data_IF_632287355278
#
_entry.id   IF_632287355278
#
_cell.length_a   1.000
_cell.length_b   1.000
_cell.length_c   1.000
_cell.angle_alpha   90.00
_cell.angle_beta   90.00
_cell.angle_gamma   90.00
#
_symmetry.space_group_name_H-M   'P 1'
#
loop_
_entity.id
_entity.type
_entity.pdbx_description
1 polymer ?
#
# COMPACT_ATOMS: atom_id res chain seq x y z
N UNK A 1 -1.71 21.34 0.60
CA UNK A 1 -3.18 21.87 0.37
C UNK A 1 -2.97 22.78 -0.96
N UNK A 2 -2.83 24.35 -0.65
CA UNK A 2 -2.59 25.67 -1.55
C UNK A 2 -2.11 25.39 -2.91
N UNK A 3 -0.68 24.86 -2.77
CA UNK A 3 0.61 24.66 -4.09
C UNK A 3 -0.76 24.15 -4.97
N UNK A 4 -1.28 22.69 -4.75
CA UNK A 4 -1.96 22.32 -5.74
C UNK A 4 -3.11 22.62 -6.41
N UNK A 5 -4.04 23.51 -5.40
CA UNK A 5 -5.15 24.56 -6.22
C UNK A 5 -4.51 25.11 -7.16
N UNK A 6 -3.86 26.12 -6.32
CA UNK A 6 -3.07 26.82 -7.40
C UNK A 6 -2.10 26.73 -8.81
N UNK A 7 -2.01 25.16 -8.78
CA UNK A 7 -1.11 24.30 -9.78
C UNK A 7 -2.51 24.38 -10.72
N UNK A 8 -3.57 23.84 -10.46
CA UNK A 8 -4.92 23.41 -11.28
C UNK A 8 -5.46 24.67 -11.68
N UNK A 9 -5.51 25.82 -10.70
CA UNK A 9 -6.49 26.61 -11.56
C UNK A 9 -5.68 27.77 -12.31
N UNK A 10 -3.81 27.73 -12.36
CA UNK A 10 -3.05 28.37 -13.21
C UNK A 10 -3.02 27.50 -14.58
N UNK A 11 -2.99 25.94 -14.56
CA UNK A 11 -3.20 25.37 -15.69
C UNK A 11 -4.37 25.73 -16.60
N UNK A 12 -5.62 25.82 -15.57
CA UNK A 12 -6.64 25.87 -16.11
C UNK A 12 -7.25 27.42 -17.11
N UNK A 13 -6.41 28.70 -16.41
CA UNK A 13 -5.85 29.59 -16.68
C UNK A 13 -5.17 29.93 -17.85
N UNK A 14 -4.11 28.89 -18.14
CA UNK A 14 -3.33 28.58 -19.86
C UNK A 14 -4.19 27.43 -20.37
N UNK A 15 -5.24 27.08 -20.34
CA UNK A 15 -5.91 26.20 -21.06
C UNK A 15 -5.53 25.18 -21.50
N UNK A 16 -4.93 24.17 -20.37
CA UNK A 16 -3.74 23.21 -20.49
C UNK A 16 -4.61 22.31 -19.09
N UNK A 17 -3.90 20.83 -19.18
CA UNK A 17 -4.29 19.93 -18.24
C UNK A 17 -2.56 19.74 -17.56
N UNK A 18 -2.46 19.62 -16.15
CA UNK A 18 -1.53 19.88 -15.10
C UNK A 18 -1.30 18.05 -15.37
N UNK A 19 0.60 18.57 -15.76
CA UNK A 19 1.06 16.97 -15.82
C UNK A 19 1.88 16.84 -14.20
N UNK A 20 1.30 15.67 -14.44
CA UNK A 20 2.04 14.94 -12.58
C UNK A 20 2.79 14.00 -12.77
N UNK A 21 3.90 13.48 -12.35
CA UNK A 21 5.25 12.78 -12.71
C UNK A 21 5.26 11.85 -11.12
N UNK A 22 5.41 10.65 -11.45
CA UNK A 22 5.62 10.03 -10.47
C UNK A 22 7.31 9.19 -10.64
N UNK A 23 8.09 9.05 -9.32
CA UNK A 23 9.44 8.19 -9.34
C UNK A 23 9.11 7.62 -7.91
N UNK A 24 9.82 6.22 -7.70
CA UNK A 24 10.14 6.27 -6.45
C UNK A 24 11.59 6.75 -5.62
N UNK A 25 11.17 7.23 -4.08
CA UNK A 25 12.23 7.38 -3.27
C UNK A 25 12.61 6.10 -3.23
N UNK A 26 14.15 6.81 -3.45
CA UNK A 26 15.64 5.49 -3.08
C UNK A 26 15.70 4.71 -4.45
N UNK A 27 15.01 5.13 -5.82
CA UNK A 27 15.57 4.54 -6.60
C UNK A 27 15.83 5.40 -7.97
N UNK A 28 16.56 5.86 -8.77
CA UNK A 28 17.75 4.04 -8.50
C UNK A 28 18.64 4.14 -7.53
N UNK A 29 18.91 5.44 -6.86
CA UNK A 29 19.51 5.67 -5.28
C UNK A 29 18.99 6.63 -4.52
N UNK A 30 18.78 6.55 -3.37
CA UNK A 30 18.56 7.87 -2.69
C UNK A 30 19.29 9.03 -3.28
N UNK A 31 20.77 9.44 -3.35
CA UNK A 31 20.89 10.02 -3.64
C UNK A 31 21.02 11.03 -4.56
N UNK A 32 20.59 10.23 -5.74
CA UNK A 32 19.86 10.39 -7.11
C UNK A 32 18.36 11.01 -6.85
N UNK A 33 17.52 10.35 -5.87
CA UNK A 33 16.10 10.77 -6.25
C UNK A 33 16.23 12.55 -6.02
N UNK A 34 17.15 13.40 -5.45
CA UNK A 34 16.67 14.80 -5.23
C UNK A 34 16.96 15.34 -6.76
N UNK A 35 17.98 14.72 -7.53
CA UNK A 35 18.36 15.41 -9.17
C UNK A 35 16.67 14.92 -9.69
N UNK A 36 16.57 13.60 -9.54
CA UNK A 36 15.40 13.28 -10.73
C UNK A 36 13.89 14.14 -10.20
N UNK A 37 13.70 14.56 -9.32
CA UNK A 37 12.69 15.91 -8.77
C UNK A 37 12.65 16.76 -9.53
N UNK A 38 14.10 17.23 -9.44
CA UNK A 38 14.49 18.60 -10.02
C UNK A 38 14.06 18.51 -11.60
N UNK A 39 14.64 17.71 -12.33
CA UNK A 39 14.20 17.11 -13.76
C UNK A 39 13.01 17.21 -13.82
N UNK A 40 11.94 16.27 -12.92
CA UNK A 40 11.01 16.38 -13.46
C UNK A 40 10.40 17.60 -13.58
N UNK A 41 10.45 18.78 -12.73
CA UNK A 41 9.99 20.25 -12.71
C UNK A 41 10.43 20.80 -13.83
N UNK A 42 11.85 20.79 -14.00
CA UNK A 42 12.58 21.33 -14.85
C UNK A 42 12.40 21.07 -16.64
N UNK A 43 11.56 19.80 -16.34
CA UNK A 43 11.12 19.33 -17.43
C UNK A 43 9.60 20.09 -17.70
N UNK A 44 8.76 20.42 -16.70
CA UNK A 44 7.44 20.63 -16.98
C UNK A 44 6.30 20.34 -16.38
N UNK A 45 7.06 19.29 -14.98
CA UNK A 45 6.11 18.53 -14.37
C UNK A 45 5.56 19.59 -13.36
N UNK A 46 4.13 19.72 -13.20
CA UNK A 46 3.44 21.01 -12.43
C UNK A 46 3.06 20.11 -11.11
N UNK A 47 2.84 19.09 -10.65
CA UNK A 47 2.80 18.15 -9.20
C UNK A 47 3.63 16.87 -9.62
N UNK A 48 4.64 16.48 -7.97
CA UNK A 48 5.58 15.75 -7.97
C UNK A 48 4.82 14.63 -7.27
N UNK A 49 4.65 13.01 -7.90
CA UNK A 49 4.00 12.19 -6.54
C UNK A 49 6.20 11.47 -6.07
N UNK A 50 6.26 11.18 -5.10
CA UNK A 50 7.08 10.73 -4.25
C UNK A 50 6.31 9.39 -4.38
N UNK A 51 6.78 8.06 -4.89
CA UNK A 51 6.09 6.93 -3.85
C UNK A 51 7.16 6.50 -2.73
N UNK A 52 6.68 6.32 -1.78
CA UNK A 52 7.21 5.70 -0.34
C UNK A 52 7.54 4.33 -0.87
N UNK A 53 8.76 3.70 -0.47
CA UNK A 53 9.10 2.35 -0.76
C UNK A 53 8.50 1.04 0.16
N UNK A 54 7.62 0.27 -0.49
CA UNK A 54 6.90 -0.88 0.07
C UNK A 54 7.27 -2.11 -0.33
N UNK A 55 7.23 -3.32 0.56
CA UNK A 55 7.38 -4.34 0.73
C UNK A 55 6.62 -5.09 -0.29
N UNK A 56 4.64 -4.82 0.33
CA UNK A 56 4.13 -5.59 -0.29
C UNK A 56 3.06 -4.50 -1.73
N UNK A 57 3.29 -4.01 -2.74
CA UNK A 57 2.87 -2.87 -3.27
C UNK A 57 2.13 -3.77 -4.39
N UNK A 58 0.97 -4.05 -3.42
CA UNK A 58 -0.32 -5.16 -4.29
C UNK A 58 -0.87 -4.02 -5.96
N UNK A 59 -1.09 -2.62 -5.73
CA UNK A 59 -1.53 -1.55 -5.93
C UNK A 59 -0.98 -1.81 -7.36
N UNK A 60 0.86 -1.83 -7.64
CA UNK A 60 1.47 -1.03 -8.20
C UNK A 60 1.77 -2.39 -9.51
N UNK A 61 2.20 -1.80 -10.31
CA UNK A 61 2.52 -2.81 -11.52
C UNK A 61 4.38 -2.65 -11.51
N UNK A 62 4.60 -4.05 -12.46
CA UNK A 62 6.19 -4.56 -12.31
C UNK A 62 7.24 -3.22 -12.51
N UNK A 63 7.19 -2.16 -13.19
CA UNK A 63 7.87 -1.53 -13.30
C UNK A 63 7.97 -0.50 -12.50
N UNK A 64 7.31 -0.33 -11.66
CA UNK A 64 6.80 0.04 -10.04
C UNK A 64 7.23 -0.66 -9.12
N UNK A 65 7.14 -1.63 -8.97
CA UNK A 65 7.11 -2.95 -8.26
C UNK A 65 8.89 -3.45 -7.74
N UNK A 66 9.36 -3.33 -8.91
CA UNK A 66 10.90 -3.22 -9.36
C UNK A 66 11.62 -2.42 -8.64
N UNK A 67 10.70 -0.49 -8.93
CA UNK A 67 11.92 0.21 -8.40
C UNK A 67 11.62 0.01 -6.90
N UNK A 68 10.39 -0.16 -6.52
CA UNK A 68 10.18 -0.28 -4.87
C UNK A 68 11.57 -1.62 -4.23
N UNK A 69 11.76 -2.65 -4.99
CA UNK A 69 12.43 -3.40 -4.57
C UNK A 69 13.76 -2.96 -4.41
N UNK A 70 14.24 -2.72 -5.75
CA UNK A 70 15.44 -1.50 -5.46
C UNK A 70 15.78 -0.53 -4.63
N UNK A 71 14.72 0.44 -4.39
CA UNK A 71 14.53 1.14 -3.38
C UNK A 71 14.94 0.46 -2.19
N UNK A 72 14.32 -0.13 -1.64
CA UNK A 72 14.26 -1.25 0.04
C UNK A 72 15.34 -1.91 0.18
N UNK A 73 16.14 -2.41 -1.04
CA UNK A 73 17.53 -2.59 -1.11
C UNK A 73 18.58 -1.47 -0.87
N UNK A 74 18.02 -0.59 -1.03
CA UNK A 74 19.24 0.93 -0.74
C UNK A 74 19.15 1.33 0.49
N UNK A 75 18.39 0.52 1.07
CA UNK A 75 17.53 0.96 3.11
C UNK A 75 16.94 2.33 3.44
N UNK A 76 16.04 2.34 1.68
CA UNK A 76 15.47 3.67 1.66
C UNK A 76 14.28 3.16 2.55
N UNK A 77 13.88 4.46 3.77
CA UNK A 77 12.69 4.02 4.60
C UNK A 77 11.84 5.94 4.57
N UNK A 78 10.76 5.72 5.39
CA UNK A 78 10.15 6.93 5.61
C UNK A 78 10.83 8.59 6.02
N UNK A 79 11.53 8.46 6.65
CA UNK A 79 12.66 9.25 6.85
C UNK A 79 13.77 9.38 5.91
N UNK A 80 14.24 8.86 4.95
CA UNK A 80 14.80 9.37 3.82
C UNK A 80 13.75 9.74 2.41
N UNK A 81 12.84 9.29 2.40
CA UNK A 81 11.51 10.01 1.42
C UNK A 81 11.89 11.49 2.10
N UNK A 82 11.43 11.88 3.36
CA UNK A 82 11.25 13.02 3.78
C UNK A 82 12.32 14.26 3.87
N UNK A 83 13.81 12.98 3.72
CA UNK A 83 14.89 13.79 3.70
C UNK A 83 15.33 14.13 2.26
N UNK A 84 14.87 13.58 1.63
CA UNK A 84 14.86 13.75 -0.09
C UNK A 84 14.13 14.68 -0.26
N UNK A 85 12.87 15.00 0.47
CA UNK A 85 12.01 16.17 0.39
C UNK A 85 12.56 17.73 0.45
N UNK A 86 13.04 17.28 1.57
CA UNK A 86 14.16 18.54 2.49
C UNK A 86 15.42 19.02 1.31
N UNK A 87 15.88 17.83 0.64
CA UNK A 87 16.97 17.97 0.44
C UNK A 87 16.71 18.79 -1.47
N UNK A 88 15.32 18.29 -1.93
CA UNK A 88 15.23 18.94 -3.34
C UNK A 88 14.55 20.45 -2.88
N UNK A 89 13.82 20.65 -1.84
CA UNK A 89 13.52 22.02 -1.73
C UNK A 89 14.44 23.01 -1.46
N UNK A 90 15.36 22.42 -0.27
CA UNK A 90 17.06 23.24 -0.28
C UNK A 90 17.63 24.05 -1.13
N UNK A 91 17.22 22.79 -2.76
CA UNK A 91 17.73 23.14 -4.10
C UNK A 91 17.19 23.51 -4.51
N UNK A 92 15.85 24.12 -4.62
CA UNK A 92 15.22 25.26 -5.28
C UNK A 92 14.01 24.29 -5.98
N UNK A 93 12.82 23.24 -5.85
CA UNK A 93 12.21 22.80 -6.38
C UNK A 93 11.27 23.47 -5.52
N UNK A 94 10.03 23.67 -6.24
CA UNK A 94 8.78 24.32 -5.90
C UNK A 94 7.79 23.83 -6.60
N UNK A 95 7.35 22.92 -7.08
CA UNK A 95 6.54 22.12 -7.27
C UNK A 95 5.95 21.54 -6.40
N UNK A 96 4.95 21.32 -5.98
CA UNK A 96 3.63 20.47 -5.40
C UNK A 96 4.69 18.88 -5.14
N UNK A 97 4.58 18.72 -4.16
CA UNK A 97 5.16 17.01 -3.43
C UNK A 97 4.16 16.44 -2.77
N UNK A 98 3.92 15.38 -3.43
CA UNK A 98 2.73 14.44 -2.85
C UNK A 98 3.58 13.28 -2.46
N UNK A 99 3.41 12.43 -1.46
CA UNK A 99 4.01 11.31 -1.03
C UNK A 99 2.78 10.36 -0.70
N UNK A 100 2.89 9.28 -2.14
CA UNK A 100 2.25 8.08 -2.46
C UNK A 100 2.63 6.95 -1.87
N UNK A 101 1.97 5.98 -1.55
CA UNK A 101 2.37 5.10 -0.97
C UNK A 101 1.28 4.26 -0.47
N UNK A 102 1.40 3.18 0.88
CA UNK A 102 0.82 2.11 1.24
C UNK A 102 0.50 2.79 2.86
N UNK A 103 -0.77 2.61 3.69
CA UNK A 103 -0.86 3.05 4.97
C UNK A 103 0.41 2.58 5.89
N UNK A 104 0.35 0.87 6.12
CA UNK A 104 0.95 0.51 7.14
C UNK A 104 2.54 0.79 7.17
N UNK A 105 3.33 1.64 6.43
CA UNK A 105 4.82 2.30 7.05
C UNK A 105 4.24 3.73 7.26
N UNK A 106 3.17 4.16 6.75
CA UNK A 106 3.06 5.83 7.88
C UNK A 106 2.50 5.47 8.68
N UNK A 107 1.59 4.59 9.51
CA UNK A 107 1.12 4.18 10.49
C UNK A 107 2.50 3.61 11.38
N UNK A 108 3.45 2.05 11.01
CA UNK A 108 4.40 1.93 11.60
C UNK A 108 5.29 3.33 12.19
N UNK A 109 5.48 4.71 11.16
CA UNK A 109 6.40 5.84 11.57
C UNK A 109 5.51 6.53 12.50
N UNK A 110 4.07 6.27 12.90
CA UNK A 110 3.42 6.92 13.97
C UNK A 110 2.61 8.15 12.59
N UNK A 111 1.59 8.72 12.61
CA UNK A 111 0.45 8.75 11.74
C UNK A 111 0.81 10.39 12.41
N UNK A 112 0.37 10.90 13.07
CA UNK A 112 0.45 12.60 13.90
C UNK A 112 1.76 13.05 13.53
N UNK A 113 3.07 12.20 14.09
CA UNK A 113 4.22 12.28 13.59
C UNK A 113 4.28 12.74 12.10
N UNK A 114 4.31 11.82 11.39
CA UNK A 114 4.23 11.81 9.79
C UNK A 114 3.51 13.12 9.45
N UNK A 115 2.75 13.38 9.81
CA UNK A 115 1.98 14.65 9.56
C UNK A 115 3.13 16.01 9.33
N UNK A 116 3.69 16.11 11.00
CA UNK A 116 3.80 17.13 11.11
C UNK A 116 5.64 17.35 10.25
N UNK A 117 6.08 16.14 10.33
CA UNK A 117 7.23 15.99 9.91
C UNK A 117 7.37 15.72 8.31
N UNK A 118 6.12 15.55 7.33
CA UNK A 118 6.19 15.86 6.40
C UNK A 118 6.05 17.34 5.96
N UNK A 119 4.88 17.91 6.90
CA UNK A 119 4.86 19.76 6.60
C UNK A 119 5.72 20.44 6.77
N UNK A 120 6.69 19.75 7.40
CA UNK A 120 7.85 20.54 8.10
C UNK A 120 9.09 20.53 6.78
N UNK A 121 9.38 19.37 6.12
CA UNK A 121 10.09 19.30 4.76
C UNK A 121 9.59 19.60 3.59
N UNK A 122 8.24 20.61 3.48
CA UNK A 122 7.85 20.87 2.40
C UNK A 122 6.88 20.50 1.41
N UNK A 123 6.05 18.53 2.16
CA UNK A 123 5.02 18.17 1.51
C UNK A 123 3.78 18.59 1.66
N UNK A 124 2.88 18.17 0.36
CA UNK A 124 1.85 19.15 0.17
C UNK A 124 0.38 18.07 0.18
N UNK A 125 0.81 16.74 0.38
CA UNK A 125 -0.38 15.80 0.28
C UNK A 125 0.27 14.76 0.32
N UNK A 126 -0.74 13.80 0.29
CA UNK A 126 -0.78 12.21 0.21
C UNK A 126 -1.79 11.73 -0.74
N UNK A 127 -1.43 10.10 -1.23
CA UNK A 127 -1.83 9.23 -1.74
C UNK A 127 -1.69 8.69 -1.14
N UNK A 128 -2.49 7.39 -0.34
CA UNK A 128 -2.76 6.25 0.42
C UNK A 128 -3.58 5.15 -0.64
N UNK A 129 -2.55 4.26 -1.47
CA UNK A 129 -2.89 3.53 -2.00
C UNK A 129 -4.38 2.55 -1.56
N UNK A 130 -4.06 2.42 -0.63
CA UNK A 130 -4.84 1.09 0.42
C UNK A 130 -5.55 1.69 1.52
N UNK A 131 -5.73 3.00 1.16
CA UNK A 131 -6.39 3.40 2.80
C UNK A 131 -7.68 3.69 2.08
N UNK A 132 -9.17 3.16 2.29
CA UNK A 132 -10.40 3.32 1.77
C UNK A 132 -10.96 4.40 2.30
N UNK A 133 -12.08 5.43 1.99
CA UNK A 133 -12.50 6.39 2.64
C UNK A 133 -13.16 6.22 3.84
N UNK A 134 -13.42 4.98 4.41
CA UNK A 134 -14.23 4.93 5.55
C UNK A 134 -12.74 5.08 6.50
N UNK A 135 -11.59 4.43 6.31
CA UNK A 135 -10.77 3.99 7.46
C UNK A 135 -10.10 5.77 7.32
N UNK A 136 -9.72 6.60 6.11
CA UNK A 136 -9.26 7.80 5.68
C UNK A 136 -10.06 8.65 6.85
N UNK A 137 -11.47 8.78 6.89
CA UNK A 137 -12.34 9.78 7.74
C UNK A 137 -11.28 10.60 8.74
N UNK A 138 -10.55 10.05 9.86
CA UNK A 138 -10.14 10.50 10.73
C UNK A 138 -8.17 11.17 10.06
N UNK A 139 -7.81 10.12 9.57
CA UNK A 139 -6.57 10.48 8.67
C UNK A 139 -6.62 11.84 7.89
N UNK A 140 -8.27 12.17 6.89
CA UNK A 140 -8.09 13.43 6.21
C UNK A 140 -8.18 14.27 7.04
N UNK A 141 -8.86 14.54 8.03
CA UNK A 141 -9.23 15.05 9.01
C UNK A 141 -7.69 16.00 9.64
N UNK A 142 -6.81 14.77 10.11
CA UNK A 142 -5.56 15.59 10.55
C UNK A 142 -4.92 16.17 9.52
N UNK A 143 -4.84 15.51 8.25
CA UNK A 143 -4.11 16.12 6.61
C UNK A 143 -4.70 17.86 7.15
N UNK A 144 -5.95 17.47 6.84
CA UNK A 144 -6.71 19.14 6.76
C UNK A 144 -6.16 19.99 8.13
N UNK A 145 -6.09 19.77 9.19
CA UNK A 145 -5.61 20.48 10.17
C UNK A 145 -4.14 21.04 9.93
N UNK A 146 -3.40 20.03 9.23
CA UNK A 146 -2.19 20.27 9.00
C UNK A 146 -1.68 21.24 7.73
N UNK A 147 -2.57 21.34 7.08
CA UNK A 147 -2.61 22.15 5.48
C UNK A 147 -2.38 21.16 4.50
N UNK A 148 -2.03 19.43 5.04
CA UNK A 148 -1.64 19.16 3.90
C UNK A 148 -2.84 18.44 3.28
N UNK A 149 -2.82 17.96 1.82
CA UNK A 149 -3.63 17.10 1.21
C UNK A 149 -4.12 15.94 1.41
N UNK A 150 -5.15 15.26 1.20
CA UNK A 150 -5.12 13.47 1.03
C UNK A 150 -6.35 13.61 -0.14
N UNK A 151 -5.60 12.89 -1.22
CA UNK A 151 -6.29 12.73 -2.33
C UNK A 151 -6.72 11.42 -2.47
N UNK A 152 -8.43 10.88 -2.81
CA UNK A 152 -8.79 9.86 -2.63
C UNK A 152 -8.89 9.40 -4.19
N UNK A 153 -8.57 8.19 -4.51
CA UNK A 153 -8.90 7.10 -5.79
C UNK A 153 -10.13 7.27 -5.96
N UNK A 154 -10.57 6.93 -7.21
CA UNK A 154 -11.88 6.29 -8.11
C UNK A 154 -11.27 5.49 -9.15
N UNK A 155 -11.69 4.17 -9.19
CA UNK A 155 -11.38 3.55 -9.91
C UNK A 155 -12.48 3.48 -11.12
N UNK A 156 -12.62 2.65 -11.91
CA UNK A 156 -14.05 2.35 -12.88
C UNK A 156 -15.17 1.56 -12.64
N UNK A 157 -14.90 0.35 -11.62
CA UNK A 157 -15.86 -0.22 -10.68
C UNK A 157 -16.23 0.53 -9.62
N UNK A 158 -15.64 1.40 -9.15
CA UNK A 158 -16.10 2.30 -8.17
C UNK A 158 -17.68 2.48 -8.40
N UNK A 159 -18.38 2.23 -7.46
CA UNK A 159 -20.16 2.39 -7.40
C UNK A 159 -20.58 3.63 -7.56
N UNK A 160 -21.42 4.32 -7.63
CA UNK A 160 -22.23 5.71 -7.56
C UNK A 160 -22.04 6.26 -6.28
N UNK A 161 -22.57 5.32 -4.97
CA UNK A 161 -22.52 5.87 -4.17
C UNK A 161 -21.58 6.04 -3.26
N UNK A 162 -20.52 5.18 -3.51
CA UNK A 162 -18.78 5.34 -3.24
C UNK A 162 -18.08 6.71 -3.77
N UNK A 163 -18.74 6.89 -5.23
CA UNK A 163 -18.10 7.55 -5.81
C UNK A 163 -18.46 9.13 -5.47
N UNK A 164 -19.87 9.43 -4.82
CA UNK A 164 -20.08 10.56 -4.45
C UNK A 164 -19.07 11.02 -3.25
N UNK A 165 -19.27 10.02 -1.92
CA UNK A 165 -18.43 9.86 -0.99
C UNK A 165 -17.00 10.35 -1.31
N UNK A 166 -16.45 9.83 -2.41
CA UNK A 166 -15.05 10.12 -2.43
C UNK A 166 -14.86 11.65 -2.95
N UNK A 167 -15.81 11.88 -3.92
CA UNK A 167 -15.71 13.47 -4.05
C UNK A 167 -16.17 14.06 -2.96
N UNK A 168 -16.97 13.86 -2.33
CA UNK A 168 -17.28 14.69 -1.26
C UNK A 168 -15.99 14.85 -0.38
N UNK A 169 -14.91 14.04 0.01
CA UNK A 169 -14.27 14.34 0.73
C UNK A 169 -12.45 15.09 0.34
N UNK A 170 -12.79 14.89 -1.06
CA UNK A 170 -11.51 15.52 -1.82
C UNK A 170 -11.67 16.87 -1.79
N UNK A 171 -9.90 17.34 -1.14
CA UNK A 171 -9.55 18.41 -0.80
C UNK A 171 -9.37 18.94 -2.40
N UNK A 172 -8.35 18.46 -2.98
CA UNK A 172 -7.52 19.07 -3.57
C UNK A 172 -7.33 18.81 -5.19
N UNK A 173 -7.47 17.26 -5.54
CA UNK A 173 -8.37 16.95 -6.82
C UNK A 173 -8.58 15.74 -6.44
N UNK A 174 -9.30 14.59 -7.52
CA UNK A 174 -9.19 13.42 -6.97
C UNK A 174 -8.28 12.71 -8.25
N UNK A 175 -7.95 11.73 -7.68
CA UNK A 175 -7.18 10.28 -8.45
C UNK A 175 -7.76 9.70 -9.08
N UNK A 176 -8.16 9.38 -10.75
CA UNK A 176 -9.14 8.46 -11.66
C UNK A 176 -7.79 7.19 -11.78
N UNK A 177 -7.76 5.99 -11.52
CA UNK A 177 -7.63 5.21 -12.09
C UNK A 177 -8.00 4.24 -13.24
N UNK A 178 -7.56 4.88 -14.20
CA UNK A 178 -8.08 4.65 -15.49
C UNK A 178 -8.28 2.98 -15.86
N UNK A 179 -7.59 1.90 -15.52
CA UNK A 179 -7.47 0.73 -15.65
C UNK A 179 -8.07 -0.37 -14.19
N UNK A 180 -8.61 -1.43 -14.13
CA UNK A 180 -8.91 -2.36 -13.58
C UNK A 180 -7.70 -3.25 -13.90
N UNK A 181 -6.95 -2.79 -12.96
CA UNK A 181 -5.80 -3.67 -12.85
C UNK A 181 -4.27 -3.06 -12.59
N UNK A 182 -2.65 -3.57 -12.36
CA UNK A 182 -1.36 -2.93 -11.96
C UNK A 182 -0.92 -2.41 -13.31
N UNK A 183 -0.40 -1.49 -12.98
CA UNK A 183 0.39 -0.57 -14.85
C UNK A 183 0.92 -1.72 -15.21
N UNK A 184 0.11 -1.63 -16.83
CA UNK A 184 1.38 -2.37 -17.63
C UNK A 184 0.68 -2.06 -18.94
N UNK A 185 1.58 -1.51 -19.99
CA UNK A 185 1.71 -1.56 -21.88
C UNK A 185 0.32 -2.14 -22.52
N UNK A 186 -0.58 -2.23 -21.98
CA UNK A 186 -1.40 -2.32 -23.24
C UNK A 186 -1.90 -0.94 -23.47
N UNK A 187 -1.71 -0.70 -24.95
CA UNK A 187 -1.75 0.58 -25.81
C UNK A 187 -3.04 1.90 -26.14
N UNK A 188 -4.29 0.92 -25.59
CA UNK A 188 -5.67 1.34 -25.56
C UNK A 188 -6.02 2.33 -24.44
N UNK A 189 -6.23 3.40 -24.42
CA UNK A 189 -7.20 3.92 -23.73
C UNK A 189 -8.30 3.27 -23.27
N UNK A 190 -8.53 3.09 -22.20
CA UNK A 190 -9.93 2.58 -21.74
C UNK A 190 -11.10 3.23 -22.29
N UNK A 191 -11.63 2.56 -23.12
CA UNK A 191 -13.10 2.58 -23.78
C UNK A 191 -14.05 3.22 -23.14
N UNK A 192 -14.01 3.02 -21.48
CA UNK A 192 -15.07 3.72 -20.33
C UNK A 192 -14.55 4.70 -19.54
N UNK A 193 -13.10 5.49 -20.16
CA UNK A 193 -12.52 6.60 -19.50
C UNK A 193 -13.69 7.71 -19.50
N UNK A 194 -13.71 8.24 -21.11
CA UNK A 194 -14.89 9.43 -21.36
C UNK A 194 -16.34 9.53 -19.79
N UNK A 195 -17.02 7.84 -19.68
CA UNK A 195 -18.14 7.77 -19.15
C UNK A 195 -17.72 7.95 -17.78
N UNK A 196 -16.77 7.10 -17.11
CA UNK A 196 -16.54 7.63 -15.59
C UNK A 196 -15.58 8.91 -15.65
N UNK A 197 -14.89 9.86 -16.12
CA UNK A 197 -14.88 11.17 -16.14
C UNK A 197 -16.71 11.80 -15.90
N UNK A 198 -16.96 11.70 -16.94
CA UNK A 198 -18.57 12.28 -16.26
C UNK A 198 -19.07 12.13 -15.38
N UNK A 199 -19.23 11.07 -14.67
CA UNK A 199 -19.42 10.51 -12.78
C UNK A 199 -18.62 11.46 -12.48
N UNK A 200 -17.56 11.20 -12.36
CA UNK A 200 -16.50 12.01 -11.52
C UNK A 200 -16.93 13.59 -11.22
N UNK A 201 -17.24 13.67 -12.72
CA UNK A 201 -17.33 15.29 -12.86
C UNK A 201 -18.54 15.95 -11.91
N UNK A 202 -20.08 15.23 -12.59
CA UNK A 202 -21.44 15.40 -11.81
C UNK A 202 -21.06 15.27 -10.65
N UNK A 203 -20.09 14.46 -9.77
CA UNK A 203 -20.16 14.60 -8.13
C UNK A 203 -19.45 15.37 -7.65
N UNK A 204 -18.09 15.47 -8.13
CA UNK A 204 -17.12 15.94 -7.50
C UNK A 204 -17.02 17.82 -6.95
N UNK A 205 -18.27 18.46 -7.22
CA UNK A 205 -18.55 19.57 -7.27
C UNK A 205 -17.51 20.94 -7.51
N UNK A 206 -16.56 20.10 -8.69
CA UNK A 206 -15.72 20.97 -9.52
C UNK A 206 -14.28 20.99 -8.96
N UNK A 207 -14.16 19.88 -7.92
CA UNK A 207 -12.60 19.70 -7.80
C UNK A 207 -12.11 18.76 -9.15
N UNK A 208 -10.96 19.21 -9.76
CA UNK A 208 -10.33 18.93 -10.50
C UNK A 208 -9.90 16.97 -10.75
N UNK A 209 -10.03 16.44 -11.65
CA UNK A 209 -9.63 14.87 -11.65
C UNK A 209 -8.30 14.59 -12.51
N UNK A 210 -7.46 14.37 -11.77
CA UNK A 210 -5.80 13.70 -12.36
C UNK A 210 -6.43 12.44 -12.87
N UNK A 211 -5.75 12.11 -13.90
CA UNK A 211 -6.19 10.51 -14.84
C UNK A 211 -4.89 9.74 -14.76
N UNK A 212 -4.64 8.62 -13.80
CA UNK A 212 -3.43 7.81 -14.07
C UNK A 212 -3.61 6.49 -14.75
N UNK A 213 -2.70 5.58 -14.91
CA UNK A 213 -2.84 4.15 -15.80
C UNK A 213 -2.50 5.07 -17.61
N UNK A 214 -1.69 3.97 -17.87
CA UNK A 214 -1.86 3.72 -19.39
C UNK A 214 -1.05 5.50 -20.49
N UNK A 215 -0.46 6.26 -19.69
CA UNK A 215 0.05 7.62 -19.99
C UNK A 215 1.69 7.20 -20.40
N UNK A 216 2.29 7.09 -21.94
CA UNK A 216 3.36 7.17 -22.18
C UNK A 216 4.13 8.21 -22.66
N UNK A 217 3.08 8.70 -23.77
CA UNK A 217 3.38 9.79 -24.84
C UNK A 217 3.05 11.04 -24.69
N UNK A 218 3.19 11.42 -25.56
CA UNK A 218 2.79 13.36 -26.02
C UNK A 218 0.97 12.87 -26.32
N UNK A 219 0.89 12.04 -27.32
CA UNK A 219 -0.35 11.79 -27.70
C UNK A 219 -1.16 11.45 -26.58
N UNK A 220 -1.03 10.58 -25.28
CA UNK A 220 -1.90 9.96 -24.44
C UNK A 220 -2.20 11.13 -23.38
N UNK A 221 -0.69 12.09 -23.71
CA UNK A 221 -1.28 13.45 -23.01
C UNK A 221 -2.29 13.90 -22.80
N UNK A 222 -2.41 14.36 -24.49
CA UNK A 222 -2.96 15.34 -25.23
C UNK A 222 -4.84 14.54 -25.60
N UNK A 223 -4.76 13.68 -25.57
CA UNK A 223 -5.85 13.07 -25.66
C UNK A 223 -6.81 12.82 -24.45
N UNK A 224 -6.06 12.38 -23.36
CA UNK A 224 -6.50 12.10 -22.05
C UNK A 224 -6.82 13.66 -21.51
N UNK A 225 -5.74 14.53 -21.70
CA UNK A 225 -6.09 16.21 -21.19
C UNK A 225 -7.59 16.44 -22.26
N UNK A 226 -7.92 16.06 -23.06
CA UNK A 226 -9.37 16.67 -23.66
C UNK A 226 -10.70 16.45 -22.57
N UNK A 227 -10.25 15.36 -21.79
CA UNK A 227 -11.65 14.75 -21.10
C UNK A 227 -11.21 15.00 -19.14
N UNK A 228 -9.95 15.16 -18.94
CA UNK A 228 -9.17 15.69 -17.69
C UNK A 228 -8.27 17.16 -17.12
N UNK A 229 -8.91 17.36 -16.07
CA UNK A 229 -7.63 18.58 -15.83
C UNK A 229 -6.42 18.19 -15.28
N UNK A 230 -5.57 16.95 -15.47
CA UNK A 230 -4.63 16.51 -14.75
C UNK A 230 -4.48 14.98 -15.37
N UNK A 231 -3.30 14.71 -16.07
CA UNK A 231 -2.84 13.26 -15.88
C UNK A 231 -1.75 13.12 -15.58
N UNK A 232 -1.33 11.85 -14.96
CA UNK A 232 -0.51 11.30 -14.83
C UNK A 232 0.52 10.28 -14.90
N UNK A 233 1.95 10.34 -15.06
CA UNK A 233 2.70 9.48 -15.72
C UNK A 233 3.55 9.32 -14.57
N UNK A 234 3.22 8.00 -14.53
CA UNK A 234 4.69 6.83 -13.23
C UNK A 234 5.60 5.52 -14.17
N UNK A 235 4.73 4.36 -14.43
CA UNK A 235 5.52 3.66 -15.20
C UNK A 235 6.74 3.66 -16.13
N UNK A 236 6.21 4.87 -17.48
CA UNK A 236 7.12 5.03 -18.31
C UNK A 236 8.28 6.10 -17.64
N UNK A 237 8.20 7.23 -16.89
CA UNK A 237 9.43 7.61 -16.48
C UNK A 237 10.52 6.50 -15.01
N UNK A 238 10.01 6.18 -14.65
CA UNK A 238 10.31 4.56 -13.80
C UNK A 238 11.36 3.97 -15.10
N UNK A 239 10.87 3.81 -16.55
CA UNK A 239 11.36 2.64 -17.18
C UNK A 239 12.30 3.33 -17.88
N UNK A 240 12.12 4.89 -18.25
CA UNK A 240 13.12 5.43 -19.00
C UNK A 240 14.32 5.76 -17.81
N UNK A 241 14.02 6.13 -16.12
CA UNK A 241 15.32 5.94 -15.08
C UNK A 241 15.63 4.45 -15.48
N UNK A 242 15.49 3.15 -15.51
CA UNK A 242 16.21 2.04 -15.86
C UNK A 242 16.77 1.81 -16.62
N UNK A 243 16.29 2.79 -17.84
CA UNK A 243 17.00 2.29 -19.34
C UNK A 243 18.25 3.86 -19.21
N UNK A 244 18.34 4.53 -18.40
CA UNK A 244 18.53 5.76 -18.77
C UNK A 244 20.89 5.90 -18.43
N UNK A 245 21.31 6.05 -19.56
CA UNK A 245 22.97 5.79 -18.84
C UNK A 245 23.14 6.28 -17.94
N UNK A 246 24.28 5.68 -16.83
CA UNK A 246 25.21 5.62 -15.29
C UNK A 246 25.54 7.40 -15.69
N UNK A 247 24.74 8.06 -15.00
CA UNK A 247 24.90 9.94 -14.67
C UNK A 247 24.17 10.71 -15.56
N UNK A 248 23.17 9.84 -16.42
CA UNK A 248 22.39 10.63 -17.65
C UNK A 248 21.20 10.83 -16.95
N UNK A 249 20.33 9.95 -15.71
CA UNK A 249 19.17 9.69 -15.14
C UNK A 249 18.38 11.10 -15.46
N UNK A 250 18.74 11.96 -14.52
CA UNK A 250 18.19 13.24 -14.77
C UNK A 250 17.99 14.48 -15.94
N UNK A 251 18.65 13.83 -16.99
CA UNK A 251 18.55 14.66 -18.03
C UNK A 251 17.75 13.70 -19.03
N UNK A 252 17.47 12.49 -19.00
CA UNK A 252 16.62 11.77 -19.75
C UNK A 252 15.34 12.19 -18.93
N UNK A 253 15.55 12.33 -17.83
CA UNK A 253 13.82 12.70 -17.24
C UNK A 253 13.22 13.70 -17.11
N UNK A 254 14.38 14.83 -17.60
CA UNK A 254 14.03 16.18 -17.90
C UNK A 254 13.52 16.11 -19.40
N UNK A 255 14.11 15.42 -20.38
CA UNK A 255 13.72 15.69 -21.67
C UNK A 255 12.50 15.22 -21.87
N UNK A 256 12.16 13.60 -21.51
CA UNK A 256 11.30 12.95 -21.09
C UNK A 256 10.15 14.30 -20.98
N UNK A 257 10.45 14.43 -19.91
CA UNK A 257 8.77 15.82 -18.78
C UNK A 257 8.89 16.97 -20.41
N UNK A 258 9.71 17.23 -20.47
CA UNK A 258 9.76 18.11 -22.20
C UNK A 258 8.93 17.97 -23.03
N UNK A 259 9.04 16.74 -24.05
CA UNK A 259 8.97 16.20 -24.74
C UNK A 259 6.71 15.82 -24.68
N UNK A 260 6.55 15.50 -23.17
CA UNK A 260 5.41 15.18 -23.12
C UNK A 260 4.53 17.00 -23.02
N UNK A 261 5.00 17.81 -22.27
CA UNK A 261 4.65 19.29 -22.52
C UNK A 261 4.58 19.96 -23.11
N UNK A 262 5.77 19.97 -23.85
CA UNK A 262 6.91 21.23 -24.86
C UNK A 262 7.33 22.53 -24.03
N UNK A 263 7.05 22.30 -22.96
CA UNK A 263 7.14 23.30 -21.50
C UNK A 263 8.79 22.92 -20.87
N UNK A 264 9.42 24.20 -20.93
CA UNK A 264 10.58 24.00 -19.77
C UNK A 264 10.36 25.34 -18.26
N UNK A 265 10.26 24.55 -17.42
CA UNK A 265 10.57 25.67 -16.17
C UNK A 265 11.80 25.96 -15.98
N UNK A 266 11.98 27.47 -15.88
CA UNK A 266 13.14 27.86 -15.86
C UNK A 266 13.83 27.61 -14.87
N UNK A 267 15.36 27.13 -15.01
CA UNK A 267 16.09 26.48 -14.24
C UNK A 267 16.35 27.61 -13.22
N UNK A 268 16.64 27.08 -11.52
CA UNK A 268 17.66 27.51 -10.59
C UNK A 268 18.80 27.33 -10.91
N UNK A 269 19.85 28.36 -10.55
CA UNK A 269 21.59 27.55 -11.18
C UNK A 269 21.85 26.59 -10.64
N UNK A 270 22.62 25.73 -11.41
CA UNK A 270 23.01 24.73 -10.91
C UNK A 270 24.66 25.08 -9.83
N UNK A 271 24.36 24.39 -8.48
CA UNK A 271 25.63 24.19 -8.29
C UNK A 271 26.44 24.00 -8.51
N UNK A 272 27.61 24.49 -9.41
CA UNK A 272 29.02 23.77 -9.53
C UNK A 272 29.57 23.03 -8.45
N UNK A 273 29.71 22.32 -9.00
CA UNK A 273 30.35 20.48 -7.80
C UNK A 273 32.10 21.11 -7.76
N UNK A 274 31.84 21.03 -6.18
CA UNK A 274 33.32 20.59 -5.55
C UNK A 274 33.53 20.05 -4.67
N UNK A 275 33.89 18.93 -4.15
CA UNK A 275 34.97 18.96 -3.05
C UNK A 275 33.96 18.63 -1.37
N UNK A 276 33.80 16.76 -1.27
CA UNK A 276 33.29 16.07 -0.21
C UNK A 276 33.89 16.75 1.00
N UNK A 277 32.77 16.90 2.51
CA UNK A 277 33.11 16.69 3.59
C UNK A 277 33.12 14.73 3.67
N UNK A 278 33.69 14.15 3.85
CA UNK A 278 33.81 12.88 4.67
C UNK A 278 32.42 12.89 6.41
N UNK A 279 31.20 12.74 5.58
CA UNK A 279 30.52 12.23 6.94
C UNK A 279 31.10 10.72 7.31
N UNK A 280 31.90 10.94 8.75
CA UNK A 280 31.82 10.34 9.86
C UNK A 280 31.24 9.22 9.66
N UNK A 281 31.65 7.88 8.84
CA UNK A 281 30.66 6.48 9.28
C UNK A 281 31.63 5.60 10.33
N UNK A 282 30.73 6.03 12.16
CA UNK A 282 31.10 5.28 13.16
C UNK A 282 29.62 4.87 13.59
N UNK A 283 29.00 3.96 12.41
CA UNK A 283 28.18 3.04 13.08
C UNK A 283 28.81 1.59 13.28
N UNK A 284 28.18 1.15 14.72
CA UNK A 284 29.24 -0.40 14.85
C UNK A 284 29.18 -1.29 14.05
N UNK A 285 30.71 -1.89 14.25
CA UNK A 285 31.44 -3.14 13.50
C UNK A 285 30.71 -4.53 13.24
N UNK A 286 29.70 -4.52 14.10
CA UNK A 286 29.76 -5.77 14.28
C UNK A 286 28.30 -6.70 13.56
N UNK A 287 27.36 -5.66 13.36
CA UNK A 287 25.82 -5.85 12.61
C UNK A 287 25.12 -6.89 12.94
N UNK A 288 25.11 -7.45 14.35
CA UNK A 288 24.99 -8.74 15.14
C UNK A 288 23.33 -8.59 15.38
N UNK A 289 22.78 -7.39 15.67
CA UNK A 289 21.43 -7.11 16.35
C UNK A 289 21.40 -7.45 18.20
N UNK A 290 22.48 -6.81 18.33
CA UNK A 290 22.68 -6.87 19.92
C UNK A 290 22.54 -5.68 20.50
N UNK A 291 21.29 -5.09 20.49
CA UNK A 291 20.94 -3.83 20.68
C UNK A 291 19.08 -3.69 21.37
N UNK A 292 18.51 -4.51 21.48
CA UNK A 292 17.24 -4.59 22.12
C UNK A 292 16.63 -5.53 23.05
N UNK A 293 16.55 -4.74 23.95
CA UNK A 293 15.96 -5.43 25.33
C UNK A 293 16.57 -5.33 26.65
N UNK A 294 16.65 -4.56 27.48
CA UNK A 294 17.34 -4.46 28.86
C UNK A 294 17.10 -6.23 29.61
N UNK A 295 17.74 -6.37 29.88
CA UNK A 295 17.68 -8.18 30.02
C UNK A 295 17.38 -7.53 31.99
N UNK A 296 16.43 -7.45 32.67
CA UNK A 296 16.09 -7.75 34.24
C UNK A 296 14.84 -8.65 34.37
N UNK A 297 14.38 -9.96 33.39
CA UNK A 297 13.85 -10.67 34.04
C UNK A 297 14.46 -11.82 33.20
N UNK A 298 14.79 -12.63 34.76
CA UNK A 298 15.17 -14.27 34.52
C UNK A 298 13.95 -14.52 34.25
N UNK A 299 14.03 -15.99 33.03
CA UNK A 299 13.34 -17.00 32.23
C UNK A 299 12.55 -17.84 33.31
N UNK A 300 10.90 -17.96 33.23
CA UNK A 300 10.57 -18.94 34.34
C UNK A 300 10.67 -20.05 33.79
N UNK A 301 10.66 -20.78 34.95
CA UNK A 301 11.01 -22.31 34.71
C UNK A 301 9.83 -22.96 33.58
N UNK A 302 10.40 -23.61 32.50
CA UNK A 302 9.36 -24.59 31.96
C UNK A 302 9.44 -25.82 31.75
N UNK A 303 8.27 -27.13 32.41
CA UNK A 303 8.27 -27.58 32.50
C UNK A 303 9.12 -28.99 31.67
N UNK A 304 9.32 -29.64 31.60
CA UNK A 304 10.40 -30.89 31.08
C UNK A 304 9.45 -32.15 30.55
N UNK A 305 8.51 -32.34 31.06
CA UNK A 305 7.46 -33.31 30.95
C UNK A 305 7.09 -33.74 29.99
N UNK A 306 7.59 -35.18 29.77
CA UNK A 306 6.79 -35.89 28.18
C UNK A 306 5.12 -35.70 27.95
N UNK A 307 5.06 -35.07 27.22
CA UNK A 307 3.15 -34.82 27.06
C UNK A 307 2.45 -36.11 26.81
N UNK A 308 3.23 -37.13 26.13
CA UNK A 308 2.63 -38.03 25.50
C UNK A 308 2.43 -39.59 26.28
N UNK A 309 2.54 -39.30 28.17
CA UNK A 309 2.37 -39.66 29.40
C UNK A 309 0.80 -39.72 29.65
N UNK A 310 -0.22 -38.11 29.11
CA UNK A 310 -1.79 -38.54 29.67
C UNK A 310 -2.57 -38.67 28.74
N UNK A 311 -3.05 -39.68 28.65
CA UNK A 311 -4.56 -40.34 27.71
C UNK A 311 -5.39 -39.08 27.97
N UNK A 312 -6.06 -38.65 26.87
CA UNK A 312 -6.55 -37.81 25.95
C UNK A 312 -8.02 -37.77 26.48
N UNK A 313 -8.12 -38.85 27.90
CA UNK A 313 -9.55 -38.88 28.26
C UNK A 313 -10.10 -38.39 29.74
N UNK A 314 -8.88 -37.58 30.34
CA UNK A 314 -9.42 -36.82 31.51
C UNK A 314 -9.57 -35.29 31.02
N UNK A 315 -10.06 -34.92 30.15
CA UNK A 315 -10.54 -34.16 29.80
C UNK A 315 -12.13 -33.97 30.63
N UNK A 316 -12.35 -32.89 32.29
CA UNK A 316 -13.21 -32.80 33.28
C UNK A 316 -14.66 -32.21 32.07
N UNK A 317 -15.89 -32.34 32.73
CA UNK A 317 -17.10 -31.79 32.06
C UNK A 317 -16.72 -30.30 31.36
N UNK A 318 -15.93 -29.67 30.90
CA UNK A 318 -16.31 -27.97 29.79
C UNK A 318 -15.74 -28.96 28.67
N UNK A 319 -15.99 -30.16 28.75
CA UNK A 319 -16.55 -31.60 27.70
C UNK A 319 -16.99 -30.93 26.57
N UNK A 320 -16.12 -30.30 25.47
CA UNK A 320 -15.89 -30.68 24.12
C UNK A 320 -17.06 -30.16 23.01
N UNK A 321 -17.87 -29.09 23.78
CA UNK A 321 -18.92 -29.20 22.99
C UNK A 321 -17.96 -27.09 22.69
N UNK A 322 -17.42 -27.17 21.53
CA UNK A 322 -16.93 -25.51 21.50
C UNK A 322 -18.37 -24.65 22.21
N UNK A 323 -17.63 -24.11 23.59
CA UNK A 323 -18.60 -23.26 24.40
C UNK A 323 -18.02 -21.99 23.72
N UNK A 324 -19.49 -21.20 22.65
CA UNK A 324 -18.96 -19.88 22.25
C UNK A 324 -19.37 -19.10 23.45
N UNK A 325 -18.31 -18.45 23.93
CA UNK A 325 -18.68 -17.40 24.64
C UNK A 325 -19.01 -16.27 24.91
N UNK A 326 -19.45 -16.11 23.58
CA UNK A 326 -20.57 -14.84 23.14
C UNK A 326 -20.32 -14.98 21.66
N UNK A 327 -21.55 -15.12 21.11
CA UNK A 327 -21.60 -14.39 19.29
C UNK A 327 -21.62 -13.20 19.81
N UNK A 328 -20.54 -12.38 19.36
CA UNK A 328 -20.60 -11.23 18.66
C UNK A 328 -21.49 -10.84 17.70
N UNK A 329 -23.15 -10.52 18.30
CA UNK A 329 -23.47 -9.50 17.06
C UNK A 329 -23.33 -8.18 16.61
N UNK A 330 -22.64 -7.58 15.40
CA UNK A 330 -22.12 -6.37 15.70
C UNK A 330 -22.95 -5.63 15.38
N UNK A 331 -23.34 -4.61 16.45
CA UNK A 331 -24.22 -3.36 16.71
C UNK A 331 -23.53 -2.34 15.33
N UNK A 332 -23.97 -1.95 14.22
CA UNK A 332 -23.90 -1.22 13.43
C UNK A 332 -23.35 0.05 14.10
N UNK A 333 -22.08 0.33 13.70
CA UNK A 333 -21.46 1.88 14.13
C UNK A 333 -22.10 2.71 13.12
N UNK A 334 -21.91 4.10 13.60
CA UNK A 334 -22.50 5.12 13.00
C UNK A 334 -22.28 5.26 11.18
N UNK A 335 -23.13 4.86 10.51
CA UNK A 335 -23.04 4.86 9.11
C UNK A 335 -21.98 5.62 8.96
N UNK A 336 -21.31 5.70 7.60
CA UNK A 336 -20.14 6.49 6.46
C UNK A 336 -20.87 7.93 6.45
N UNK A 337 -22.07 8.42 6.40
CA UNK A 337 -22.51 9.66 6.26
C UNK A 337 -23.09 10.40 7.43
N UNK A 338 -23.25 9.29 8.80
CA UNK A 338 -23.05 10.47 10.01
C UNK A 338 -21.69 10.10 10.20
N UNK A 339 -20.75 9.56 10.07
CA UNK A 339 -19.73 10.13 10.39
C UNK A 339 -18.91 11.48 9.70
N UNK A 340 -19.23 11.17 8.60
CA UNK A 340 -18.59 12.63 8.03
C UNK A 340 -19.33 13.49 8.19
N UNK A 341 -20.83 13.74 8.84
CA UNK A 341 -21.89 14.75 9.15
C UNK A 341 -21.01 15.26 10.87
N UNK A 342 -20.60 14.24 11.33
CA UNK A 342 -20.22 14.50 12.67
C UNK A 342 -18.59 15.17 12.49
N UNK A 343 -17.76 14.91 11.64
CA UNK A 343 -16.59 15.61 11.24
C UNK A 343 -16.56 16.76 11.01
N UNK A 344 -17.70 17.47 9.92
CA UNK A 344 -17.74 19.24 9.28
C UNK A 344 -19.19 19.64 10.67
N UNK A 345 -19.17 19.15 11.80
CA UNK A 345 -19.98 20.06 12.84
C UNK A 345 -18.97 20.23 13.52
N UNK A 346 -19.67 22.07 14.24
CA UNK A 346 -18.33 22.52 15.54
C UNK A 346 -18.63 21.81 16.52
N UNK A 347 -19.79 20.71 17.13
CA UNK A 347 -19.45 20.19 18.31
C UNK A 347 -19.18 18.02 18.23
N UNK A 348 -18.52 17.96 18.33
CA UNK A 348 -18.03 16.98 18.45
C UNK A 348 -18.24 15.51 18.83
N UNK A 349 -19.18 14.64 18.56
CA UNK A 349 -19.59 13.40 19.30
C UNK A 349 -18.49 12.41 19.19
N UNK A 350 -17.93 12.38 20.55
CA UNK A 350 -16.91 10.71 20.49
C UNK A 350 -17.66 9.67 19.81
N UNK A 351 -19.01 9.42 20.22
CA UNK A 351 -19.36 7.86 19.89
C UNK A 351 -20.03 7.70 18.70
N UNK A 352 -19.80 9.23 17.56
CA UNK A 352 -19.85 9.06 15.98
C UNK A 352 -18.28 8.57 15.93
N UNK A 353 -17.03 8.73 16.03
CA UNK A 353 -16.03 8.30 15.90
C UNK A 353 -15.85 6.93 16.17
N UNK A 354 -14.99 6.37 15.09
CA UNK A 354 -14.75 4.99 15.46
C UNK A 354 -13.61 4.37 15.68
N UNK A 355 -13.51 3.79 16.79
CA UNK A 355 -12.64 3.09 17.06
C UNK A 355 -11.27 2.71 15.86
N UNK A 356 -9.88 3.42 15.86
CA UNK A 356 -9.20 2.80 15.00
C UNK A 356 -8.89 2.03 14.35
N UNK A 357 -9.15 0.41 14.90
CA UNK A 357 -9.20 -0.30 14.41
C UNK A 357 -10.88 -0.90 14.38
N UNK A 358 -11.63 -1.55 13.75
CA UNK A 358 -12.97 -2.09 13.88
C UNK A 358 -12.02 -3.31 14.36
N UNK A 359 -13.70 -4.30 15.24
CA UNK A 359 -13.11 -5.32 15.61
C UNK A 359 -12.68 -6.33 15.53
N UNK A 360 -11.91 -6.75 13.90
CA UNK A 360 -11.08 -7.22 13.50
C UNK A 360 -9.74 -6.84 12.73
N UNK A 361 -9.50 -5.42 13.35
CA UNK A 361 -8.57 -4.48 12.38
C UNK A 361 -9.39 -4.11 11.12
N UNK A 362 -8.81 -3.22 10.79
CA UNK A 362 -8.85 -1.74 9.80
C UNK A 362 -8.68 -3.22 8.36
N UNK A 363 -9.59 -1.92 7.65
CA UNK A 363 -9.49 -2.56 6.36
C UNK A 363 -8.80 -1.73 5.35
N UNK A 364 -7.60 -2.15 4.65
CA UNK A 364 -6.41 -1.84 3.98
C UNK A 364 -6.47 -1.99 2.49
N UNK A 365 -7.33 -1.94 1.62
CA UNK A 365 -7.43 -2.36 0.62
C UNK A 365 -7.20 -1.27 -0.59
N UNK A 366 -6.74 -1.19 -1.83
CA UNK A 366 -6.78 -0.71 -2.87
C UNK A 366 -7.92 -0.53 -3.62
N UNK A 367 -8.30 0.64 -4.07
CA UNK A 367 -9.83 1.10 -4.35
C UNK A 367 -10.45 0.28 -5.68
N UNK A 368 -9.57 0.03 -5.98
CA UNK A 368 -9.38 -1.19 -7.31
C UNK A 368 -10.19 -2.65 -7.21
N UNK A 369 -9.68 -3.16 -5.67
CA UNK A 369 -10.39 -4.59 -5.42
C UNK A 369 -11.48 -4.06 -4.32
N UNK A 370 -11.88 -3.03 -4.08
CA UNK A 370 -12.86 -2.98 -3.32
C UNK A 370 -14.49 -3.56 -3.66
N UNK A 371 -14.73 -3.61 -4.97
CA UNK A 371 -15.85 -4.17 -5.71
C UNK A 371 -15.70 -5.85 -5.69
N UNK A 372 -14.41 -6.05 -5.85
CA UNK A 372 -14.44 -7.73 -5.61
C UNK A 372 -14.39 -8.41 -4.42
N UNK A 373 -14.14 -7.35 -3.67
CA UNK A 373 -14.23 -7.77 -1.83
C UNK A 373 -15.59 -7.75 -1.67
N UNK A 374 -16.41 -6.91 -1.87
CA UNK A 374 -17.93 -6.77 -1.72
C UNK A 374 -18.64 -8.11 -2.26
N UNK A 375 -18.07 -8.33 -3.74
CA UNK A 375 -18.65 -9.65 -4.40
C UNK A 375 -18.30 -10.77 -3.80
N UNK A 376 -16.57 -10.87 -3.07
CA UNK A 376 -16.31 -11.89 -2.32
C UNK A 376 -17.27 -12.61 -1.25
N UNK A 377 -17.84 -10.95 -0.46
CA UNK A 377 -18.48 -11.14 0.88
C UNK A 377 -19.92 -11.69 0.58
N UNK A 378 -20.44 -11.21 -0.40
CA UNK A 378 -21.95 -11.38 -0.56
C UNK A 378 -21.79 -12.93 -1.36
N UNK A 379 -21.31 -13.42 -2.45
CA UNK A 379 -21.01 -14.61 -2.03
C UNK A 379 -20.79 -16.07 -1.08
N UNK A 380 -19.60 -15.42 0.00
CA UNK A 380 -19.50 -15.90 1.25
C UNK A 380 -20.83 -16.02 2.53
N UNK A 381 -21.79 -14.64 1.94
CA UNK A 381 -22.85 -14.35 2.86
C UNK A 381 -24.03 -15.63 2.60
N UNK A 382 -24.21 -15.82 1.28
CA UNK A 382 -24.88 -16.19 0.27
C UNK A 382 -24.47 -17.87 0.66
N UNK A 383 -23.23 -18.28 0.97
CA UNK A 383 -23.12 -19.47 0.88
C UNK A 383 -23.73 -20.22 2.67
N UNK A 384 -22.90 -18.87 3.24
CA UNK A 384 -23.51 -19.51 4.55
C UNK A 384 -24.05 -19.10 5.14
N UNK A 385 -25.75 -18.86 4.49
CA UNK A 385 -26.58 -18.84 4.78
C UNK A 385 -27.72 -19.78 3.99
N UNK A 386 -26.86 -20.23 2.94
CA UNK A 386 -27.29 -21.34 2.33
C UNK A 386 -27.82 -22.85 2.74
N UNK A 387 -28.57 -23.52 3.55
CA UNK A 387 -28.73 -24.61 4.43
C UNK A 387 -28.52 -26.11 3.51
N UNK A 388 -28.22 -25.44 2.14
CA UNK A 388 -28.01 -26.52 1.38
C UNK A 388 -26.16 -26.89 0.87
N UNK A 389 -25.63 -25.82 1.11
CA UNK A 389 -23.77 -25.62 1.38
C UNK A 389 -23.70 -26.29 2.21
N UNK A 390 -24.48 -26.33 4.07
CA UNK A 390 -23.95 -26.61 5.41
C UNK A 390 -24.20 -27.98 4.88
N UNK A 391 -25.77 -28.57 4.23
CA UNK A 391 -25.39 -29.83 4.54
C UNK A 391 -24.06 -30.84 3.43
N UNK A 392 -24.25 -30.17 2.63
CA UNK A 392 -22.62 -30.28 1.85
C UNK A 392 -21.29 -30.39 2.26
N UNK A 393 -21.00 -29.29 3.23
CA UNK A 393 -19.99 -28.87 3.81
C UNK A 393 -19.78 -29.71 4.94
N UNK A 394 -20.96 -30.54 6.04
CA UNK A 394 -21.06 -30.90 6.74
C UNK A 394 -20.76 -32.72 6.41
N UNK A 395 -21.12 -33.17 5.19
CA UNK A 395 -20.78 -34.60 5.02
C UNK A 395 -19.26 -34.58 4.64
N UNK A 396 -18.67 -33.51 4.66
CA UNK A 396 -17.41 -33.62 4.30
C UNK A 396 -16.57 -34.43 5.76
N UNK A 397 -17.24 -33.92 7.28
CA UNK A 397 -16.50 -33.91 8.22
C UNK A 397 -15.87 -34.92 8.63
N UNK A 398 -16.60 -36.59 8.11
CA UNK A 398 -15.82 -37.45 8.16
C UNK A 398 -14.19 -37.49 7.52
N UNK A 399 -14.09 -36.50 6.74
CA UNK A 399 -12.75 -36.65 6.26
C UNK A 399 -11.81 -35.11 6.53
N UNK A 400 -12.57 -34.68 7.20
CA UNK A 400 -11.90 -33.17 7.87
C UNK A 400 -11.09 -33.82 9.21
N UNK A 401 -9.99 -32.87 9.36
CA UNK A 401 -9.41 -33.54 10.85
C UNK A 401 -8.90 -34.66 11.06
N UNK A 402 -8.95 -35.80 10.10
CA UNK A 402 -8.67 -36.88 10.22
C UNK A 402 -6.81 -36.97 11.03
N UNK A 403 -7.13 -38.19 12.04
CA UNK A 403 -5.56 -38.15 12.82
C UNK A 403 -4.70 -38.88 11.76
N UNK A 404 -3.34 -37.90 11.48
CA UNK A 404 -2.49 -37.95 10.62
C UNK A 404 -2.36 -39.20 10.84
N UNK A 405 -1.66 -40.51 10.15
CA UNK A 405 -1.13 -41.72 10.38
C UNK A 405 0.77 -40.92 10.60
N UNK A 406 1.35 -42.06 11.72
CA UNK A 406 2.66 -42.01 11.85
C UNK A 406 2.63 -42.89 11.19
N UNK A 407 4.46 -43.02 10.31
CA UNK A 407 4.81 -44.37 9.61
C UNK A 407 5.99 -44.13 10.24
N UNK A 408 6.24 -45.74 11.17
CA UNK A 408 7.80 -45.61 12.09
C UNK A 408 8.53 -45.72 10.46
N UNK A 409 9.35 -45.01 9.99
CA UNK A 409 10.72 -45.22 9.21
C UNK A 409 11.55 -46.38 9.83
N UNK A 410 11.50 -47.92 9.55
CA UNK A 410 12.55 -48.35 10.36
C UNK A 410 13.88 -48.66 9.70
N UNK A 411 13.90 -48.40 8.61
CA UNK A 411 15.66 -48.06 8.27
C UNK A 411 16.15 -47.18 8.57
N UNK A 412 15.40 -46.11 8.63
CA UNK A 412 16.40 -44.85 9.41
C UNK A 412 16.44 -44.68 10.53
N UNK A 413 15.46 -45.38 11.75
CA UNK A 413 15.40 -45.85 13.00
C UNK A 413 16.75 -46.55 13.50
N UNK A 414 16.42 -47.83 12.46
CA UNK A 414 18.04 -48.80 12.67
C UNK A 414 19.19 -47.80 12.35
N UNK A 415 19.20 -46.85 11.16
CA UNK A 415 20.54 -46.43 10.63
C UNK A 415 20.81 -45.63 11.84
N UNK A 416 20.17 -44.59 12.41
CA UNK A 416 20.07 -43.27 13.50
C UNK A 416 21.02 -44.67 14.62
N UNK A 417 19.69 -45.37 15.17
CA UNK A 417 20.59 -46.40 16.43
C UNK A 417 21.60 -46.79 16.33
N UNK A 418 21.97 -47.61 15.15
CA UNK A 418 23.14 -47.70 15.12
C UNK A 418 24.93 -47.08 14.79
N UNK A 419 24.03 -45.70 14.61
CA UNK A 419 25.47 -45.01 15.17
C UNK A 419 25.13 -44.29 16.00
N UNK A 420 24.82 -44.44 17.07
CA UNK A 420 24.62 -43.84 18.76
C UNK A 420 25.06 -44.99 20.02
N UNK A 421 24.77 -46.09 19.14
CA UNK A 421 25.16 -47.26 19.92
C UNK A 421 24.37 -48.42 20.47
N UNK A 422 24.20 -49.09 20.93
CA UNK A 422 23.22 -49.95 21.60
C UNK A 422 22.76 -49.63 22.66
N UNK A 423 21.17 -49.96 22.50
CA UNK A 423 20.45 -49.38 23.72
C UNK A 423 20.54 -47.72 23.44
N UNK A 424 20.79 -46.89 22.99
CA UNK A 424 20.45 -45.79 22.62
C UNK A 424 20.11 -45.36 21.22
N UNK A 425 19.36 -44.19 20.82
CA UNK A 425 19.06 -43.48 20.27
C UNK A 425 17.11 -43.59 19.73
N UNK A 426 16.39 -42.74 19.10
CA UNK A 426 15.42 -42.39 18.76
C UNK A 426 14.66 -43.36 17.95
N UNK A 427 13.39 -43.62 17.89
CA UNK A 427 12.54 -44.14 16.58
C UNK A 427 11.93 -42.63 16.02
N UNK A 428 12.29 -43.29 14.83
CA UNK A 428 11.93 -42.23 13.38
C UNK A 428 10.33 -42.50 12.99
N UNK A 429 9.57 -41.33 13.23
CA UNK A 429 8.42 -41.92 13.14
C UNK A 429 8.18 -40.55 11.94
N UNK A 430 7.94 -40.77 10.61
CA UNK A 430 7.32 -40.08 9.88
C UNK A 430 5.43 -39.19 9.76
N UNK A 431 5.38 -38.20 9.47
CA UNK A 431 4.23 -37.52 9.21
C UNK A 431 3.65 -38.01 8.24
N UNK A 432 2.78 -39.23 7.79
CA UNK A 432 2.02 -39.58 6.28
C UNK A 432 1.31 -38.52 5.86
N UNK A 433 1.66 -37.11 6.31
CA UNK A 433 0.69 -35.79 5.29
C UNK A 433 0.08 -35.83 4.43
N UNK A 434 1.07 -36.88 3.08
CA UNK A 434 0.84 -37.46 1.71
C UNK A 434 -0.14 -38.66 1.62
N UNK A 435 -1.23 -39.18 2.56
CA UNK A 435 -2.17 -40.02 2.78
C UNK A 435 -3.31 -38.67 3.05
N UNK A 436 -3.24 -37.43 4.10
CA UNK A 436 -4.17 -37.09 4.31
C UNK A 436 -4.68 -36.21 2.88
N UNK A 437 -6.02 -36.35 2.57
CA UNK A 437 -7.08 -35.86 1.54
C UNK A 437 -6.71 -34.22 1.93
N UNK A 438 -6.43 -33.56 3.06
CA UNK A 438 -6.68 -32.28 3.52
C UNK A 438 -5.88 -31.26 4.41
N UNK A 439 -4.51 -31.67 3.47
CA UNK A 439 -3.48 -30.21 3.84
C UNK A 439 -4.30 -28.86 3.09
N UNK A 440 -3.60 -27.95 3.57
CA UNK A 440 -3.94 -26.56 2.91
C UNK A 440 -2.62 -26.33 1.73
N UNK A 441 -1.36 -27.19 1.82
CA UNK A 441 -0.25 -26.98 1.03
C UNK A 441 -0.48 -28.09 -0.08
N UNK A 442 -1.89 -29.02 0.11
CA UNK A 442 -1.86 -30.05 -0.94
C UNK A 442 -3.39 -29.51 -1.75
N UNK A 443 -3.96 -28.58 -2.05
CA UNK A 443 -4.42 -27.62 -3.12
C UNK A 443 -4.34 -27.66 -4.64
N UNK A 444 -3.33 -28.87 -4.87
CA UNK A 444 -2.93 -28.82 -6.06
C UNK A 444 -4.35 -28.61 -7.23
N UNK A 445 -4.67 -28.53 -7.62
CA UNK A 445 -5.93 -28.24 -8.92
C UNK A 445 -6.82 -29.56 -8.55
N UNK A 446 -7.94 -29.38 -8.32
CA UNK A 446 -8.96 -30.30 -8.20
C UNK A 446 -9.76 -29.53 -9.51
N UNK A 447 -9.80 -29.91 -10.49
CA UNK A 447 -10.59 -29.41 -11.72
C UNK A 447 -12.37 -29.39 -10.86
#
# INVERSE_FOLDING_TARGET
MDGIRKTFAKAKSESRSVLVTYTTAGYPTIKETPDILLAMEAGGSDIIELGMPFTDPIADGPSIQGANTIALKNGCNIKDCLQIVRDSRSRGLRAPVMLMGYYNPLLAYGEEKMLQDAKSAGVNGFIMVDLPPEEAVRFRKHCTDYGLSYVPLIAPATSEKRMKLLCGIADSFIYVVSRMGVTGASSALSSGLPELLERVHKYSGGVPAAVGFGVSTREHFVEVGKLSEGVVIGSQIINNIKNAPAGGVAKVVEDYCHGITLRRNPQVPQANGTNGHGLSTAANPHGDGSGWIPSTETPKDISTADPTTQPASQSDPSNGTVHVDSVVKGQDGPGLADQLEALNAEDKDPELMPSRFGQFGGQYVPESLMDCLAQLERGFDEARNDPKFWEEYRSYYPYMSRPSSLHKADRLTEKVRKEVGAGKGANIYLKREDLNHTGSHKINNAI
#
